data_IF_671021057102
#
_entry.id   IF_671021057102
#
_cell.length_a   1.000
_cell.length_b   1.000
_cell.length_c   1.000
_cell.angle_alpha   90.00
_cell.angle_beta   90.00
_cell.angle_gamma   90.00
#
_symmetry.space_group_name_H-M   'P 1'
#
loop_
_entity.id
_entity.type
_entity.pdbx_description
1 polymer ?
#
# COMPACT_ATOMS: atom_id res chain seq x y z
N UNK A 1 1.98 -9.01 1.69
CA UNK A 1 3.17 -8.52 0.77
C UNK A 1 4.29 -9.17 0.11
N UNK A 2 4.44 -8.16 -1.14
CA UNK A 2 5.91 -9.19 -1.66
C UNK A 2 6.72 -8.81 -2.60
N UNK A 3 7.91 -8.80 -2.24
CA UNK A 3 9.22 -8.06 -3.36
C UNK A 3 9.43 -6.98 -2.09
N UNK A 4 10.65 -6.05 -2.50
CA UNK A 4 10.58 -4.82 -1.77
C UNK A 4 10.84 -4.17 -2.72
N UNK A 5 10.04 -3.02 -2.46
CA UNK A 5 9.67 -1.71 -3.13
C UNK A 5 9.69 -0.38 -2.01
N UNK A 6 9.69 0.91 -2.74
CA UNK A 6 9.85 2.27 -2.62
C UNK A 6 8.32 2.83 -3.01
N UNK A 7 8.30 3.69 -1.74
CA UNK A 7 7.40 4.51 -1.71
C UNK A 7 7.56 5.50 -3.10
N UNK A 8 6.57 5.55 -4.22
CA UNK A 8 6.61 6.28 -5.44
C UNK A 8 6.48 5.40 -6.20
N UNK A 9 6.76 4.05 -5.75
CA UNK A 9 6.82 2.93 -6.78
C UNK A 9 5.58 2.41 -7.51
N UNK A 10 4.85 1.72 -8.57
CA UNK A 10 4.19 1.11 -9.31
C UNK A 10 3.94 -0.13 -8.82
N UNK A 11 2.85 -0.61 -7.78
CA UNK A 11 2.44 -1.95 -7.65
C UNK A 11 1.53 -2.82 -8.19
N UNK A 12 1.24 -3.93 -7.91
CA UNK A 12 0.19 -4.78 -8.47
C UNK A 12 -0.29 -4.99 -7.45
N UNK A 13 -2.23 -4.89 -7.73
CA UNK A 13 -2.84 -5.36 -6.51
C UNK A 13 -3.45 -6.68 -7.09
N UNK A 14 -3.30 -7.75 -6.34
CA UNK A 14 -4.14 -8.93 -6.54
C UNK A 14 -5.03 -9.14 -5.78
N UNK A 15 -6.59 -10.08 -6.08
CA UNK A 15 -7.36 -10.58 -4.91
C UNK A 15 -6.77 -11.71 -4.07
N UNK A 16 -7.78 -12.26 -3.56
CA UNK A 16 -7.03 -13.72 -2.72
C UNK A 16 -6.83 -15.02 -3.54
N UNK A 17 -7.37 -15.32 -4.56
CA UNK A 17 -7.49 -16.14 -5.90
C UNK A 17 -5.91 -15.84 -6.80
N UNK A 18 -4.79 -14.82 -6.32
CA UNK A 18 -3.54 -13.93 -6.95
C UNK A 18 -3.98 -13.51 -8.34
N UNK A 19 -5.81 -12.98 -8.58
CA UNK A 19 -6.04 -12.37 -10.02
C UNK A 19 -5.25 -11.01 -9.83
N UNK A 20 -4.81 -10.37 -10.53
CA UNK A 20 -4.14 -8.69 -10.80
C UNK A 20 -5.33 -8.43 -11.44
N UNK A 21 -6.07 -7.43 -10.31
CA UNK A 21 -7.35 -6.33 -10.21
C UNK A 21 -6.69 -5.11 -10.64
N UNK A 22 -5.70 -4.67 -10.04
CA UNK A 22 -5.38 -3.13 -10.38
C UNK A 22 -3.85 -2.70 -10.07
N UNK A 23 -3.33 -1.78 -10.96
CA UNK A 23 -1.96 -1.49 -10.42
C UNK A 23 -2.22 0.26 -9.79
N UNK A 24 -0.68 0.43 -9.15
CA UNK A 24 -1.23 1.97 -8.23
C UNK A 24 0.13 2.28 -7.76
N UNK A 25 0.35 3.44 -7.35
CA UNK A 25 1.08 4.03 -6.86
C UNK A 25 1.50 3.72 -5.30
N UNK A 26 2.17 2.92 -4.92
CA UNK A 26 2.47 2.99 -3.38
C UNK A 26 2.75 4.29 -2.71
N UNK A 27 1.84 4.54 -1.54
CA UNK A 27 2.08 5.88 -0.69
C UNK A 27 3.02 5.62 0.32
N UNK A 28 3.26 4.08 0.37
CA UNK A 28 4.78 3.41 1.91
C UNK A 28 4.99 2.13 0.85
N UNK A 29 6.09 1.98 1.66
CA UNK A 29 7.41 1.42 1.54
C UNK A 29 6.74 -0.37 1.83
N UNK A 30 7.56 -1.35 0.93
CA UNK A 30 7.28 -2.77 1.71
C UNK A 30 7.11 -2.81 2.89
N UNK A 31 8.21 -2.52 3.69
CA UNK A 31 8.31 -2.94 5.27
C UNK A 31 7.39 -2.03 5.64
N UNK A 32 6.74 -0.75 5.71
CA UNK A 32 6.08 0.29 6.21
C UNK A 32 4.52 -1.02 6.01
N UNK A 33 4.35 -1.11 4.67
CA UNK A 33 2.45 -1.97 4.64
C UNK A 33 2.55 -3.24 4.82
N UNK A 34 3.98 -4.00 5.42
CA UNK A 34 3.69 -5.00 6.18
C UNK A 34 3.55 -4.88 7.81
N UNK A 35 4.05 -3.57 8.32
CA UNK A 35 3.54 -3.16 9.39
C UNK A 35 1.90 -2.70 9.91
N UNK A 36 2.26 -2.18 8.42
CA UNK A 36 0.39 -1.34 8.84
C UNK A 36 -0.70 -2.46 8.36
N UNK A 37 -0.79 -3.92 7.52
CA UNK A 37 -1.48 -4.50 7.00
C UNK A 37 -2.43 -4.64 8.40
N UNK A 38 -3.78 -4.35 7.92
CA UNK A 38 -4.84 -5.13 8.66
C UNK A 38 -5.02 -3.84 9.64
N UNK A 39 -4.16 -2.52 10.28
CA UNK A 39 -4.57 -1.62 11.11
C UNK A 39 -5.31 -0.71 10.49
N UNK A 40 -6.32 0.04 11.51
CA UNK A 40 -6.89 1.43 10.72
C UNK A 40 -5.69 2.48 10.61
N UNK A 41 -6.32 3.68 9.78
CA UNK A 41 -5.71 4.20 9.62
C UNK A 41 -4.93 5.57 10.40
N UNK A 42 -5.92 5.80 11.45
CA UNK A 42 -4.96 6.54 12.43
C UNK A 42 -3.89 5.49 13.78
N UNK A 43 -3.97 4.28 13.28
CA UNK A 43 -2.89 3.66 13.90
C UNK A 43 -1.57 3.59 13.42
N UNK A 44 -1.32 4.77 11.66
CA UNK A 44 -0.33 4.34 11.16
C UNK A 44 0.65 5.82 11.75
N UNK A 45 0.50 6.30 12.22
CA UNK A 45 1.37 7.13 12.95
C UNK A 45 2.36 6.64 13.92
N UNK A 46 1.19 5.89 14.75
CA UNK A 46 1.84 5.13 16.07
C UNK A 46 2.53 3.80 15.64
N UNK A 47 2.07 2.91 14.73
CA UNK A 47 3.04 2.25 14.46
C UNK A 47 4.78 2.75 13.80
N UNK A 48 4.47 3.71 12.82
CA UNK A 48 5.37 3.89 11.63
C UNK A 48 6.27 5.04 12.31
N UNK A 49 5.64 5.94 13.45
CA UNK A 49 6.80 7.19 13.81
C UNK A 49 6.49 8.11 12.64
N UNK A 50 5.59 7.62 11.77
CA UNK A 50 5.31 9.10 10.52
C UNK A 50 4.11 8.82 9.63
N UNK A 51 3.62 9.58 8.93
CA UNK A 51 2.63 9.57 8.45
C UNK A 51 2.61 9.95 7.09
N UNK A 52 2.22 9.44 5.79
CA UNK A 52 1.93 9.92 4.47
C UNK A 52 0.51 9.40 3.67
N UNK A 53 -0.73 10.09 5.19
CA UNK A 53 -2.08 10.24 4.62
C UNK A 53 -2.36 8.74 4.90
N UNK A 54 -4.28 8.94 5.20
CA UNK A 54 -4.44 7.53 6.01
C UNK A 54 -4.69 6.24 4.63
N UNK A 55 -3.91 6.49 3.64
CA UNK A 55 -3.95 5.40 2.37
C UNK A 55 -3.17 4.90 1.59
N UNK A 56 -3.10 3.39 1.50
CA UNK A 56 -2.07 2.86 1.15
C UNK A 56 -1.76 2.74 -0.43
N UNK A 57 -2.86 3.44 -1.31
CA UNK A 57 -2.72 3.47 -2.75
C UNK A 57 -4.25 4.38 -2.78
N UNK A 58 -3.78 5.75 -3.79
CA UNK A 58 -4.43 6.30 -3.22
C UNK A 58 -6.05 6.04 -4.87
N UNK A 59 -6.77 6.19 -5.35
CA UNK A 59 -7.72 5.93 -6.10
C UNK A 59 -7.28 6.78 -7.34
N UNK A 60 -6.64 8.07 -7.48
CA UNK A 60 -6.51 8.74 -8.31
C UNK A 60 -4.89 8.35 -8.63
N UNK A 61 -4.14 7.18 -8.13
CA UNK A 61 -2.85 6.98 -8.82
C UNK A 61 -3.21 5.50 -8.87
N UNK A 62 -4.02 4.79 -9.03
CA UNK A 62 -4.53 3.22 -8.98
C UNK A 62 -5.64 3.32 -10.76
N UNK A 63 -4.90 2.50 -11.39
CA UNK A 63 -6.21 1.85 -12.43
C UNK A 63 -6.45 0.27 -12.58
N UNK A 64 -7.70 0.38 -12.39
CA UNK A 64 -8.39 -1.06 -12.35
C UNK A 64 -8.59 -1.27 -13.46
N UNK A 65 -8.61 -3.36 -13.55
CA UNK A 65 -9.03 -3.75 -14.84
C UNK A 65 -10.40 -4.03 -15.01
#
# INVERSE_FOLDING_TARGET
MTGNFSRGEVIRICNQQGRDIAHGVSRYNSDALRRIAGHHSQQIDAILGYEYGPVAVHRDDMITR
#
